data_IF_386844277248
#
_entry.id   IF_386844277248
#
_cell.length_a   1.000
_cell.length_b   1.000
_cell.length_c   1.000
_cell.angle_alpha   90.00
_cell.angle_beta   90.00
_cell.angle_gamma   90.00
#
_symmetry.space_group_name_H-M   'P 1'
#
loop_
_entity.id
_entity.type
_entity.pdbx_description
1 polymer ?
#
# COMPACT_ATOMS: atom_id res chain seq x y z
N UNK A 1 -22.82 -32.72 -17.45
CA UNK A 1 -21.93 -32.70 -16.42
C UNK A 1 -20.43 -32.10 -16.74
N UNK A 2 -21.07 -30.66 -17.33
CA UNK A 2 -20.17 -29.66 -18.48
C UNK A 2 -20.22 -27.99 -17.82
N UNK A 3 -19.89 -28.31 -16.22
CA UNK A 3 -20.15 -26.94 -15.62
C UNK A 3 -18.32 -26.60 -14.65
N UNK A 4 -17.58 -25.72 -14.34
CA UNK A 4 -16.92 -25.66 -13.96
C UNK A 4 -17.00 -24.24 -12.98
N UNK A 5 -16.88 -24.25 -11.72
CA UNK A 5 -17.31 -23.30 -10.75
C UNK A 5 -15.79 -22.76 -10.77
N UNK A 6 -16.08 -21.78 -10.74
CA UNK A 6 -14.58 -20.71 -10.27
C UNK A 6 -15.12 -19.77 -9.24
N UNK A 7 -13.87 -19.45 -8.08
CA UNK A 7 -13.63 -18.45 -7.45
C UNK A 7 -13.88 -16.54 -8.05
N UNK A 8 -14.90 -16.44 -7.45
CA UNK A 8 -15.48 -15.06 -6.93
C UNK A 8 -14.81 -13.79 -7.95
N UNK A 9 -13.68 -13.87 -7.09
CA UNK A 9 -12.65 -12.81 -7.02
C UNK A 9 -11.42 -12.95 -8.23
N UNK A 10 -11.87 -14.30 -8.76
CA UNK A 10 -10.80 -14.92 -10.65
C UNK A 10 -11.76 -14.34 -11.42
N UNK A 11 -12.51 -13.55 -11.84
CA UNK A 11 -13.24 -13.33 -12.49
C UNK A 11 -12.91 -12.30 -13.76
N UNK A 12 -11.72 -11.29 -13.25
CA UNK A 12 -10.89 -10.53 -13.62
C UNK A 12 -10.36 -10.67 -14.46
N UNK A 13 -9.51 -12.30 -14.19
CA UNK A 13 -8.35 -12.87 -14.76
C UNK A 13 -9.13 -14.12 -15.79
N UNK A 14 -10.47 -14.27 -15.98
CA UNK A 14 -10.80 -15.87 -16.70
C UNK A 14 -11.70 -15.01 -17.86
N UNK A 15 -11.59 -15.18 -19.06
CA UNK A 15 -12.66 -14.82 -20.18
C UNK A 15 -13.96 -16.01 -20.29
N UNK A 16 -14.92 -16.23 -19.71
CA UNK A 16 -15.92 -17.41 -19.30
C UNK A 16 -16.38 -17.64 -20.62
N UNK A 17 -16.65 -16.73 -21.62
CA UNK A 17 -16.80 -16.92 -22.80
C UNK A 17 -16.43 -17.35 -23.88
N UNK A 18 -14.44 -17.11 -23.84
CA UNK A 18 -13.58 -17.72 -24.21
C UNK A 18 -13.19 -19.26 -23.53
N UNK A 19 -13.58 -19.55 -22.73
CA UNK A 19 -13.69 -20.84 -21.72
C UNK A 19 -14.47 -21.45 -22.64
N UNK A 20 -15.66 -21.21 -22.26
CA UNK A 20 -16.93 -21.81 -23.26
C UNK A 20 -17.15 -22.19 -24.72
N UNK A 21 -16.19 -21.25 -25.57
CA UNK A 21 -15.83 -21.57 -26.52
C UNK A 21 -14.86 -22.59 -27.15
N UNK A 22 -13.56 -22.35 -26.28
CA UNK A 22 -12.67 -23.55 -26.75
C UNK A 22 -12.98 -25.01 -26.30
N UNK A 23 -13.57 -24.79 -24.97
CA UNK A 23 -13.55 -25.97 -23.97
C UNK A 23 -15.70 -27.21 -24.27
N UNK A 24 -16.20 -26.33 -24.15
CA UNK A 24 -17.49 -26.41 -24.44
C UNK A 24 -17.95 -26.41 -22.74
N UNK A 25 -17.53 -25.88 -22.05
CA UNK A 25 -17.61 -26.00 -20.25
C UNK A 25 -18.07 -24.85 -19.71
N UNK A 26 -19.27 -24.40 -18.96
CA UNK A 26 -19.94 -23.59 -18.67
C UNK A 26 -18.61 -22.78 -17.44
N UNK A 27 -18.71 -21.87 -17.99
CA UNK A 27 -18.18 -21.22 -16.69
C UNK A 27 -19.13 -20.50 -15.49
N UNK A 28 -19.30 -20.83 -14.38
CA UNK A 28 -20.01 -20.03 -13.50
C UNK A 28 -18.63 -19.82 -12.46
N UNK A 29 -19.26 -18.66 -11.81
CA UNK A 29 -18.53 -17.69 -10.71
C UNK A 29 -19.51 -18.03 -8.93
N UNK A 30 -18.44 -18.77 -8.44
CA UNK A 30 -19.41 -19.42 -7.16
C UNK A 30 -18.82 -18.73 -5.72
N UNK A 31 -19.11 -19.24 -4.84
CA UNK A 31 -18.94 -18.16 -3.63
C UNK A 31 -17.60 -17.66 -3.45
N UNK A 32 -16.94 -16.18 -3.17
CA UNK A 32 -15.96 -16.06 -2.56
C UNK A 32 -14.92 -16.62 -1.36
N UNK A 33 -15.86 -17.62 -0.28
CA UNK A 33 -15.04 -18.18 0.32
C UNK A 33 -15.01 -19.95 0.13
N UNK A 34 -14.31 -20.38 0.09
CA UNK A 34 -14.29 -22.07 -0.05
C UNK A 34 -15.15 -22.69 0.89
N UNK A 35 -15.46 -22.14 2.36
CA UNK A 35 -16.24 -22.77 3.04
C UNK A 35 -17.69 -22.59 2.66
N UNK A 36 -18.14 -21.97 1.68
CA UNK A 36 -19.44 -21.59 1.64
C UNK A 36 -20.11 -22.99 0.12
N UNK A 37 -18.98 -23.39 -0.29
CA UNK A 37 -18.88 -24.25 -1.04
C UNK A 37 -20.10 -24.72 -1.68
N UNK A 38 -20.45 -26.06 -0.15
CA UNK A 38 -20.98 -27.11 0.41
C UNK A 38 -22.74 -26.71 -0.28
N UNK A 39 -23.21 -25.35 0.55
CA UNK A 39 -24.25 -24.68 0.56
C UNK A 39 -24.85 -24.13 -0.56
N UNK A 40 -23.76 -23.62 -1.64
CA UNK A 40 -23.85 -22.79 -2.85
C UNK A 40 -24.07 -24.26 -3.93
N UNK A 41 -23.41 -25.43 -3.72
CA UNK A 41 -23.70 -26.71 -4.61
C UNK A 41 -25.27 -27.21 -4.64
N UNK A 42 -25.66 -27.33 -3.30
CA UNK A 42 -27.06 -27.32 -2.71
C UNK A 42 -28.08 -26.66 -3.93
N UNK A 43 -27.89 -25.18 -4.00
CA UNK A 43 -28.31 -24.45 -4.68
C UNK A 43 -28.44 -24.27 -5.75
N UNK A 44 -27.25 -24.31 -6.12
CA UNK A 44 -26.76 -23.56 -7.38
C UNK A 44 -26.68 -22.49 -7.87
N UNK A 45 -26.58 -21.34 -6.97
CA UNK A 45 -26.54 -19.79 -6.67
C UNK A 45 -26.15 -19.23 -5.48
N UNK A 46 -25.21 -18.76 -5.83
CA UNK A 46 -24.29 -17.52 -4.65
C UNK A 46 -25.17 -16.56 -3.76
N UNK A 47 -25.29 -16.56 -3.15
CA UNK A 47 -26.12 -15.90 -2.18
C UNK A 47 -25.45 -14.12 -2.45
N UNK A 48 -25.95 -13.20 -2.12
CA UNK A 48 -25.35 -12.00 -1.58
C UNK A 48 -24.05 -11.61 -0.79
N UNK A 49 -24.19 -12.79 0.05
CA UNK A 49 -23.43 -12.93 1.68
C UNK A 49 -22.22 -13.84 1.14
N UNK A 50 -22.38 -14.75 0.29
CA UNK A 50 -21.31 -15.33 -0.61
C UNK A 50 -20.66 -14.34 -1.57
N UNK A 51 -20.77 -13.40 -2.24
CA UNK A 51 -20.78 -12.58 -3.37
C UNK A 51 -19.92 -11.14 -2.51
N UNK A 52 -19.74 -11.00 -1.36
CA UNK A 52 -19.19 -9.85 -0.61
C UNK A 52 -18.17 -10.26 0.29
N UNK A 53 -17.24 -9.44 -0.52
CA UNK A 53 -16.20 -9.40 0.62
C UNK A 53 -16.00 -8.64 1.95
N UNK A 54 -15.71 -9.25 3.00
CA UNK A 54 -16.03 -8.33 4.33
C UNK A 54 -14.40 -8.02 4.70
N UNK A 55 -13.56 -8.49 4.43
CA UNK A 55 -12.19 -7.42 4.27
C UNK A 55 -11.68 -7.08 5.89
N UNK A 56 -12.02 -8.09 6.77
CA UNK A 56 -11.85 -7.68 8.46
C UNK A 56 -10.09 -7.75 8.46
N UNK A 57 -10.21 -7.22 9.82
CA UNK A 57 -8.93 -6.78 10.15
C UNK A 57 -7.47 -8.04 9.93
N UNK A 58 -8.33 -9.10 10.75
CA UNK A 58 -7.63 -10.28 10.32
C UNK A 58 -6.97 -10.83 9.26
N UNK A 59 -7.56 -10.90 7.72
CA UNK A 59 -7.66 -10.54 6.36
C UNK A 59 -6.55 -9.29 6.31
N UNK A 60 -6.52 -8.77 6.71
CA UNK A 60 -5.31 -7.61 6.66
C UNK A 60 -4.20 -7.75 7.25
N UNK A 61 -3.98 -8.52 8.05
CA UNK A 61 -2.46 -8.72 9.10
C UNK A 61 -2.00 -9.90 7.94
N UNK A 62 -2.75 -10.77 7.72
CA UNK A 62 -1.74 -11.71 7.18
C UNK A 62 -1.54 -11.53 5.52
N UNK A 63 -1.70 -9.85 5.71
CA UNK A 63 -1.06 -9.85 4.06
C UNK A 63 0.56 -8.65 4.16
N UNK A 64 0.41 -8.80 5.51
CA UNK A 64 1.44 -8.23 6.12
C UNK A 64 2.84 -8.98 5.73
N UNK A 65 2.98 -10.31 5.90
CA UNK A 65 4.39 -10.99 5.72
C UNK A 65 4.38 -10.99 4.28
N UNK A 66 3.21 -10.91 3.24
CA UNK A 66 3.31 -10.96 1.77
C UNK A 66 4.03 -9.96 1.38
N UNK A 67 3.82 -8.50 1.87
CA UNK A 67 4.51 -7.45 1.52
C UNK A 67 5.80 -7.33 2.06
N UNK A 68 5.79 -7.77 3.34
CA UNK A 68 7.69 -7.62 3.39
C UNK A 68 8.32 -8.88 2.69
N UNK A 69 7.75 -9.80 2.43
CA UNK A 69 8.74 -11.12 1.20
C UNK A 69 8.97 -10.36 0.12
N UNK A 70 7.84 -9.34 -0.73
CA UNK A 70 8.00 -8.57 -1.93
C UNK A 70 9.10 -7.31 -1.93
N UNK A 71 9.80 -6.89 -0.30
CA UNK A 71 9.95 -5.53 -0.01
C UNK A 71 11.88 -6.20 0.25
N UNK A 72 11.73 -7.99 0.58
CA UNK A 72 13.27 -8.86 0.41
C UNK A 72 13.90 -9.39 -0.77
N UNK A 73 12.81 -9.10 -1.65
CA UNK A 73 13.52 -9.85 -2.87
C UNK A 73 14.72 -8.75 -3.28
N UNK A 74 15.55 -9.56 -3.72
CA UNK A 74 16.81 -8.49 -4.52
C UNK A 74 16.82 -7.12 -4.75
N UNK A 75 15.75 -7.18 -5.91
CA UNK A 75 15.51 -6.41 -6.76
C UNK A 75 15.01 -4.89 -5.84
N UNK A 76 14.33 -5.08 -4.58
CA UNK A 76 13.87 -4.26 -3.34
C UNK A 76 14.75 -3.90 -2.44
N UNK A 77 15.34 -4.94 -1.62
CA UNK A 77 16.27 -4.77 -0.74
C UNK A 77 17.51 -4.45 -1.11
N UNK A 78 18.15 -4.64 -2.30
CA UNK A 78 19.51 -4.08 -2.13
C UNK A 78 19.19 -2.07 -2.41
N UNK A 79 18.49 -1.91 -3.69
CA UNK A 79 18.53 -0.54 -3.11
C UNK A 79 17.89 0.17 -1.65
N UNK A 80 16.97 -0.40 -1.16
CA UNK A 80 16.89 0.23 0.43
C UNK A 80 17.63 0.22 1.61
N UNK A 81 18.93 -1.24 1.03
CA UNK A 81 19.92 -1.07 2.38
C UNK A 81 20.87 -0.34 1.57
N UNK A 82 21.02 -0.10 0.67
CA UNK A 82 21.78 1.14 -0.17
C UNK A 82 21.43 2.77 0.43
N UNK A 83 20.52 2.84 0.53
CA UNK A 83 19.52 4.21 0.85
C UNK A 83 19.79 4.41 2.08
N UNK A 84 19.68 3.18 2.95
CA UNK A 84 19.85 3.24 4.40
C UNK A 84 21.13 3.41 5.10
N UNK A 85 22.02 2.47 4.05
CA UNK A 85 23.61 3.05 4.45
C UNK A 85 24.27 4.48 4.10
N UNK A 86 24.15 4.75 2.95
CA UNK A 86 23.88 6.02 2.83
C UNK A 86 23.38 6.99 3.49
N UNK A 87 22.21 7.29 3.86
CA UNK A 87 21.20 7.63 5.27
C UNK A 87 22.05 7.82 6.52
N UNK A 88 22.52 6.62 7.15
CA UNK A 88 23.50 6.36 8.00
C UNK A 88 24.77 6.84 8.08
N UNK A 89 25.17 6.36 7.17
CA UNK A 89 26.94 6.92 7.08
C UNK A 89 27.08 8.32 7.28
N UNK A 90 26.19 9.14 6.05
CA UNK A 90 26.07 10.47 5.84
C UNK A 90 25.57 11.53 6.67
N UNK A 91 24.67 11.08 7.03
CA UNK A 91 23.56 11.79 7.78
C UNK A 91 22.77 11.27 9.30
N UNK A 92 23.89 10.17 9.32
CA UNK A 92 23.48 9.82 11.23
C UNK A 92 22.26 8.93 11.36
N UNK A 93 21.64 8.50 12.81
CA UNK A 93 20.83 7.87 12.86
C UNK A 93 19.14 8.53 12.35
N UNK A 94 19.42 9.54 12.19
CA UNK A 94 17.91 10.19 12.70
C UNK A 94 16.99 9.79 10.85
N UNK A 95 17.85 10.17 9.83
CA UNK A 95 17.06 9.73 8.71
C UNK A 95 16.83 8.34 8.46
N UNK A 96 18.13 7.42 8.95
CA UNK A 96 18.21 6.08 8.91
C UNK A 96 16.80 5.69 9.55
N UNK A 97 16.08 6.14 11.18
CA UNK A 97 15.10 5.92 11.63
C UNK A 97 13.70 6.37 10.56
N UNK A 98 13.66 7.55 10.11
CA UNK A 98 12.78 8.06 9.25
C UNK A 98 12.33 6.89 7.89
N UNK A 99 13.42 6.36 7.62
CA UNK A 99 13.20 5.40 6.16
C UNK A 99 12.51 4.33 6.79
N UNK A 100 12.99 4.10 8.07
CA UNK A 100 12.18 2.83 8.92
C UNK A 100 10.94 3.29 9.38
N UNK A 101 10.79 4.27 9.71
CA UNK A 101 9.58 4.47 9.80
C UNK A 101 8.24 4.71 9.05
N UNK A 102 9.04 5.61 7.59
CA UNK A 102 7.92 5.28 6.48
C UNK A 102 7.95 3.59 5.92
N UNK A 103 8.72 3.18 6.11
CA UNK A 103 8.62 1.50 5.55
C UNK A 103 7.57 0.48 6.27
N UNK A 104 7.97 1.51 7.74
CA UNK A 104 6.79 0.15 9.14
C UNK A 104 5.41 0.93 8.87
N UNK A 105 5.06 2.54 8.30
CA UNK A 105 4.33 3.06 7.88
C UNK A 105 3.43 2.52 6.86
N UNK A 106 4.02 1.91 5.79
CA UNK A 106 3.47 1.64 4.45
C UNK A 106 3.36 -0.03 4.55
N UNK A 107 4.42 -0.68 4.80
CA UNK A 107 4.29 -2.15 4.98
C UNK A 107 3.20 -2.74 6.30
N UNK A 108 3.16 -2.05 7.55
CA UNK A 108 2.22 -2.57 8.57
C UNK A 108 1.64 -1.54 9.22
N UNK A 109 1.55 -0.46 9.19
CA UNK A 109 0.73 0.34 9.75
C UNK A 109 -0.83 0.39 8.22
N UNK A 110 -0.56 0.89 7.64
CA UNK A 110 -1.10 0.96 6.31
C UNK A 110 -2.23 -0.20 6.12
N UNK A 111 -1.89 -1.09 6.07
CA UNK A 111 -3.05 -2.67 6.19
C UNK A 111 -4.03 -2.29 7.10
N UNK A 112 -3.59 -2.12 8.03
CA UNK A 112 -4.17 -2.01 9.78
C UNK A 112 -5.24 -0.93 9.67
N UNK A 113 -4.98 0.15 9.06
CA UNK A 113 -5.39 1.86 9.34
C UNK A 113 -6.38 1.96 7.85
N UNK A 114 -6.34 1.19 6.66
CA UNK A 114 -6.70 1.71 5.70
C UNK A 114 -7.98 1.73 6.00
N UNK A 115 -8.52 0.94 5.96
CA UNK A 115 -10.46 1.67 6.12
C UNK A 115 -10.66 3.14 6.96
N UNK A 116 -10.00 3.66 8.18
CA UNK A 116 -9.62 4.50 8.69
C UNK A 116 -9.36 5.99 7.97
N UNK A 117 -8.37 5.22 7.37
CA UNK A 117 -7.83 7.06 6.20
C UNK A 117 -8.59 7.18 5.24
N UNK A 118 -9.24 8.69 5.83
CA UNK A 118 -10.31 9.57 4.96
C UNK A 118 -10.04 9.80 3.49
N UNK A 119 -9.55 8.66 2.74
CA UNK A 119 -9.82 9.30 1.16
C UNK A 119 -10.46 8.11 0.34
N UNK A 120 -10.16 7.80 -0.85
CA UNK A 120 -10.82 7.05 -1.62
C UNK A 120 -9.47 6.08 -1.76
N UNK A 121 -8.15 6.73 -2.83
CA UNK A 121 -7.07 5.92 -3.41
C UNK A 121 -6.43 5.30 -2.40
N UNK A 122 -5.38 4.88 -2.85
CA UNK A 122 -4.14 3.91 -1.74
C UNK A 122 -2.90 4.73 -1.69
N UNK A 123 -2.66 5.43 -2.90
CA UNK A 123 -1.66 6.38 -2.73
C UNK A 123 -2.01 7.87 -1.60
N UNK A 124 -3.20 8.17 -1.76
CA UNK A 124 -3.44 9.03 -0.88
C UNK A 124 -3.65 8.90 -0.01
N UNK A 125 -3.98 7.26 0.42
CA UNK A 125 -3.94 7.36 2.53
C UNK A 125 -2.46 6.85 2.43
N UNK A 126 -1.29 6.35 1.51
CA UNK A 126 -0.23 6.51 1.85
C UNK A 126 0.65 7.23 2.40
N UNK A 127 0.16 8.40 1.19
CA UNK A 127 0.59 9.70 1.14
C UNK A 127 0.31 10.93 2.52
N UNK A 128 -0.84 10.60 3.50
CA UNK A 128 -1.23 11.05 4.48
C UNK A 128 -0.72 10.35 5.62
N UNK A 129 -0.98 9.31 5.76
CA UNK A 129 -0.41 8.09 6.49
C UNK A 129 1.00 8.19 6.83
N UNK A 130 1.98 8.69 5.55
CA UNK A 130 3.68 9.23 5.75
C UNK A 130 3.71 10.39 5.84
N UNK A 131 2.79 11.48 6.04
CA UNK A 131 3.29 12.88 6.34
C UNK A 131 2.77 12.70 7.99
N UNK A 132 1.81 12.21 8.52
CA UNK A 132 1.19 11.77 9.69
C UNK A 132 2.66 11.39 10.37
N UNK A 133 3.44 10.87 9.96
CA UNK A 133 4.60 10.04 10.24
C UNK A 133 5.96 10.42 10.53
N UNK A 134 6.08 11.40 9.29
CA UNK A 134 6.67 12.39 9.25
C UNK A 134 7.06 13.98 10.10
N UNK A 135 5.72 14.07 10.83
CA UNK A 135 5.52 15.51 11.91
C UNK A 135 6.37 14.78 12.76
N UNK A 136 6.14 13.64 13.98
CA UNK A 136 7.27 13.55 14.53
C UNK A 136 8.85 14.10 14.18
N UNK A 137 9.39 13.42 13.17
CA UNK A 137 10.97 14.29 12.61
C UNK A 137 10.83 15.13 12.12
N UNK A 138 10.09 16.11 11.95
CA UNK A 138 9.76 17.51 11.57
C UNK A 138 9.94 18.11 12.72
N UNK A 139 9.25 17.63 13.74
CA UNK A 139 9.43 18.08 14.89
C UNK A 139 10.25 18.51 15.86
N UNK A 140 11.49 16.65 15.75
CA UNK A 140 12.80 16.99 16.47
C UNK A 140 13.28 17.52 15.78
N UNK A 141 13.37 18.38 14.12
CA UNK A 141 14.31 19.00 13.96
C UNK A 141 14.13 20.28 14.14
N UNK A 142 12.72 20.82 14.43
CA UNK A 142 12.61 22.03 14.87
C UNK A 142 13.16 22.52 16.18
N UNK A 143 12.54 21.41 17.09
CA UNK A 143 13.39 21.04 18.73
C UNK A 143 14.75 21.06 18.81
N UNK A 144 15.37 20.69 17.70
CA UNK A 144 16.90 20.18 17.86
C UNK A 144 18.19 21.28 17.32
N UNK A 145 17.25 22.16 16.19
CA UNK A 145 17.38 23.36 15.87
C UNK A 145 16.92 24.82 16.30
N UNK A 146 16.30 24.47 17.28
CA UNK A 146 15.88 25.79 18.24
C UNK A 146 17.02 26.55 18.81
N UNK A 147 16.85 27.85 17.63
CA UNK A 147 17.61 28.95 18.43
C UNK A 147 17.13 29.02 19.94
N UNK A 148 18.87 29.76 20.90
CA UNK A 148 17.98 30.35 22.12
C UNK A 148 16.97 31.62 21.73
N UNK A 149 16.27 31.59 23.03
CA UNK A 149 14.72 32.40 22.84
C UNK A 149 14.65 33.87 22.09
N UNK A 150 16.02 34.36 21.50
CA UNK A 150 15.80 35.64 20.79
C UNK A 150 16.65 35.25 19.16
N UNK A 151 16.52 34.30 18.86
CA UNK A 151 17.17 34.23 16.86
C UNK A 151 15.46 33.23 16.28
N UNK A 152 15.23 34.14 15.00
CA UNK A 152 14.66 33.01 13.98
C UNK A 152 15.13 31.83 13.90
N UNK A 153 14.67 30.70 13.69
CA UNK A 153 14.86 29.83 13.25
C UNK A 153 15.81 29.69 12.05
N UNK A 154 17.18 28.74 11.33
CA UNK A 154 17.89 29.27 10.41
C UNK A 154 16.88 28.12 9.21
N UNK A 155 17.26 28.75 7.79
CA UNK A 155 16.74 28.27 6.78
C UNK A 155 17.14 26.82 6.91
N UNK A 156 18.46 26.55 7.33
CA UNK A 156 18.92 24.98 7.42
C UNK A 156 17.76 24.08 8.09
N UNK A 157 17.23 24.77 9.25
CA UNK A 157 16.39 24.31 10.36
C UNK A 157 14.92 23.39 9.30
N UNK A 158 14.23 25.05 8.82
CA UNK A 158 13.26 24.67 7.58
C UNK A 158 13.45 23.57 6.95
N UNK A 159 14.47 23.43 5.87
CA UNK A 159 14.96 22.88 5.06
C UNK A 159 14.91 21.51 5.06
N UNK A 160 15.35 21.23 6.59
CA UNK A 160 15.68 19.76 7.30
C UNK A 160 14.29 19.22 7.46
N UNK A 161 13.33 20.19 8.16
CA UNK A 161 11.68 19.75 8.52
C UNK A 161 11.19 19.08 6.63
N UNK A 162 11.49 20.15 5.64
CA UNK A 162 11.03 19.85 4.78
C UNK A 162 11.12 18.58 4.06
N UNK A 163 12.63 18.77 4.08
CA UNK A 163 13.22 17.18 3.43
C UNK A 163 12.45 15.88 4.22
N UNK A 164 12.26 15.87 5.50
CA UNK A 164 11.38 14.82 5.90
C UNK A 164 9.56 14.76 5.60
N UNK A 165 8.90 16.05 5.54
CA UNK A 165 7.75 16.53 5.14
C UNK A 165 7.51 15.52 3.53
N UNK A 166 8.73 16.18 2.92
CA UNK A 166 8.64 15.77 1.29
C UNK A 166 9.18 14.25 0.98
N UNK A 167 9.66 13.51 1.67
CA UNK A 167 10.67 12.22 1.40
C UNK A 167 9.94 11.20 1.84
N UNK A 168 9.45 11.49 3.08
CA UNK A 168 8.78 10.32 3.77
C UNK A 168 7.16 9.64 3.36
N UNK A 169 6.03 11.02 3.17
CA UNK A 169 4.93 10.36 2.38
C UNK A 169 5.62 9.82 1.20
N UNK A 170 6.19 9.98 -0.17
CA UNK A 170 6.20 9.59 -1.21
C UNK A 170 6.91 7.70 -0.82
N UNK A 171 7.30 7.54 0.06
CA UNK A 171 7.67 6.41 0.21
C UNK A 171 7.17 5.55 0.92
N UNK A 172 5.70 5.91 1.88
CA UNK A 172 4.73 5.54 2.32
C UNK A 172 3.53 5.21 1.39
N UNK A 173 3.44 5.94 0.98
CA UNK A 173 2.45 6.08 -0.64
C UNK A 173 2.63 5.32 -1.55
N UNK A 174 3.73 5.27 -1.81
CA UNK A 174 4.12 4.01 -3.16
C UNK A 174 3.98 2.60 -2.45
N UNK A 175 4.11 2.33 -1.03
CA UNK A 175 4.17 1.15 -0.76
C UNK A 175 2.88 0.58 -0.38
N UNK A 176 1.75 1.90 0.09
CA UNK A 176 0.46 2.11 -0.49
C UNK A 176 0.03 1.34 -1.47
N UNK A 177 -0.02 1.95 -2.69
CA UNK A 177 -0.28 1.75 -4.12
C UNK A 177 0.00 0.06 -4.23
N UNK A 178 1.56 -0.04 -4.02
CA UNK A 178 1.71 -1.76 -4.31
C UNK A 178 1.04 -2.58 -3.26
N UNK A 179 0.16 -2.44 -2.13
CA UNK A 179 -1.23 -2.83 -1.33
C UNK A 179 -2.32 -3.22 -2.64
N UNK A 180 -2.08 -2.50 -3.34
CA UNK A 180 -3.44 -2.41 -4.30
C UNK A 180 -3.50 -4.23 -4.98
N UNK A 181 -2.54 -4.80 -5.17
CA UNK A 181 -2.23 -6.10 -5.63
C UNK A 181 -2.67 -7.05 -4.88
N UNK A 182 -2.14 -6.81 -3.16
CA UNK A 182 -3.05 -7.93 -2.62
C UNK A 182 -4.04 -7.70 -1.85
N UNK A 183 -5.08 -6.71 -2.49
CA UNK A 183 -6.53 -6.73 -1.79
C UNK A 183 -7.40 -6.04 -2.96
N UNK A 184 -8.87 -6.90 -2.63
CA UNK A 184 -10.09 -6.89 -3.62
C UNK A 184 -10.83 -5.40 -3.67
N UNK A 185 -10.06 -4.10 -2.93
CA UNK A 185 -10.62 -3.49 -3.23
C UNK A 185 -10.43 -2.09 -4.40
N UNK A 186 -9.34 -2.31 -5.00
CA UNK A 186 -9.66 -1.58 -6.40
C UNK A 186 -9.56 -2.23 -7.74
N UNK A 187 -10.22 -1.61 -8.51
CA UNK A 187 -10.71 -2.38 -10.01
C UNK A 187 -9.01 -1.84 -11.00
N UNK A 188 -8.41 -2.85 -11.88
CA UNK A 188 -7.42 -2.65 -12.86
C UNK A 188 -7.44 -1.14 -13.16
N UNK A 189 -8.56 -1.05 -13.82
CA UNK A 189 -8.38 0.72 -14.44
C UNK A 189 -8.55 2.06 -12.89
N UNK A 190 -8.59 1.51 -11.88
CA UNK A 190 -8.88 2.42 -11.00
C UNK A 190 -6.86 2.25 -10.48
N UNK A 191 -6.58 1.34 -9.96
CA UNK A 191 -4.88 1.51 -9.84
C UNK A 191 -4.19 1.77 -11.33
N UNK A 192 -4.68 1.63 -12.62
CA UNK A 192 -3.82 2.08 -13.21
C UNK A 192 -3.96 3.57 -13.44
N UNK A 193 -5.10 4.44 -13.17
CA UNK A 193 -5.85 5.99 -12.52
C UNK A 193 -4.55 6.64 -11.61
N UNK A 194 -4.66 5.64 -10.58
CA UNK A 194 -3.74 5.78 -9.42
C UNK A 194 -2.01 6.27 -9.58
N UNK A 195 -1.46 4.96 -10.57
CA UNK A 195 -0.36 4.90 -10.94
C UNK A 195 0.13 6.56 -11.59
N UNK A 196 -0.70 6.79 -13.00
CA UNK A 196 -0.81 8.05 -13.80
C UNK A 196 -1.02 9.52 -12.85
N UNK A 197 -1.63 9.37 -12.02
CA UNK A 197 -1.58 10.28 -10.71
C UNK A 197 -0.86 11.05 -10.06
N UNK A 198 -0.61 9.88 -9.13
CA UNK A 198 0.13 10.09 -7.96
C UNK A 198 1.99 9.32 -8.48
N UNK A 199 2.17 8.70 -8.94
CA UNK A 199 3.55 8.33 -8.88
C UNK A 199 4.30 9.70 -9.94
N UNK A 200 4.28 10.90 -10.84
CA UNK A 200 4.53 11.74 -10.86
C UNK A 200 4.91 12.90 -9.73
N UNK A 201 3.66 12.97 -8.83
CA UNK A 201 3.47 13.59 -7.48
C UNK A 201 4.80 13.10 -6.67
N UNK A 202 4.70 12.00 -6.49
CA UNK A 202 5.81 11.32 -5.31
C UNK A 202 7.03 11.50 -5.79
N UNK A 203 7.09 11.59 -7.03
CA UNK A 203 8.92 11.41 -8.02
C UNK A 203 9.05 13.14 -7.41
N UNK A 204 8.08 14.29 -7.82
CA UNK A 204 8.29 15.50 -7.90
C UNK A 204 8.67 16.11 -6.34
N UNK A 205 7.97 15.26 -5.29
CA UNK A 205 7.98 15.19 -3.52
C UNK A 205 9.78 15.06 -3.58
N UNK A 206 10.37 13.64 -3.90
CA UNK A 206 11.60 13.17 -3.31
C UNK A 206 12.40 14.34 -4.62
N UNK A 207 12.58 14.51 -5.62
CA UNK A 207 13.05 15.41 -6.38
C UNK A 207 13.43 16.64 -5.80
N UNK A 208 12.23 17.69 -4.84
CA UNK A 208 12.80 18.58 -4.26
C UNK A 208 12.85 18.31 -2.79
N UNK A 209 12.67 17.63 -1.79
CA UNK A 209 12.90 17.16 -0.80
C UNK A 209 14.03 16.48 -0.72
#
# INVERSE_FOLDING_TARGET
HRRIVLPQLGAPGVNAFEVAKRTGFKVEYGPIRAKDIPEYLKSGKATQGMRRVTFPLRDRIVLIPVELVAALMPSTLIPILALMAVAFFAMGWVPLLAILAAMLAGLVAFPVLLPYIPTKDYSTKGLLLGLAFALPFAACQYVSHAPPVSSAPSISAYASMLSFLLLMPPVTGYLALNFTGSTPYPSRTGVRKEIFTYIPVMAGMVVLG
#
